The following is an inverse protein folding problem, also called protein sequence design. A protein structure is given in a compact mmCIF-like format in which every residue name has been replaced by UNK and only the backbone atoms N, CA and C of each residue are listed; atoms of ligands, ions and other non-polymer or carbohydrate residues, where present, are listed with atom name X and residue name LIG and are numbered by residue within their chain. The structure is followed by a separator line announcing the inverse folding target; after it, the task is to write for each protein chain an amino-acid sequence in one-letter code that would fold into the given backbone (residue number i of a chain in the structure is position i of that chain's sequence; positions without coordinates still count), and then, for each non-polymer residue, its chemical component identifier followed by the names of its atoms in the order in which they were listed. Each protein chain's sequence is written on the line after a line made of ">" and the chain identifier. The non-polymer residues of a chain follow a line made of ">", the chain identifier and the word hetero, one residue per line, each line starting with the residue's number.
data_IF_399996131218
#
_entry.id   IF_399996131218
#
_cell.length_a   1.000
_cell.length_b   1.000
_cell.length_c   1.000
_cell.angle_alpha   90.00
_cell.angle_beta   90.00
_cell.angle_gamma   90.00
#
_symmetry.space_group_name_H-M   'P 1'
#
loop_
_entity.id
_entity.type
_entity.pdbx_description
1 polymer ?
#
# COMPACT_ATOMS: atom_id res chain seq x y z
N UNK A 1 2.28 1.27 -15.46
CA UNK A 1 1.47 0.74 -14.70
C UNK A 1 0.74 1.82 -14.40
N UNK A 2 -0.59 1.81 -14.52
CA UNK A 2 -0.62 3.47 -13.42
C UNK A 2 -0.17 3.78 -12.28
N UNK A 3 -0.28 4.79 -11.37
CA UNK A 3 -1.12 4.82 -10.25
C UNK A 3 -2.21 4.53 -9.82
N UNK A 4 -3.23 4.31 -10.23
CA UNK A 4 -4.54 3.44 -9.79
C UNK A 4 -3.91 1.80 -9.96
N UNK A 5 -3.57 1.33 -10.53
CA UNK A 5 -3.23 -0.42 -10.30
C UNK A 5 -2.18 -0.56 -9.46
N UNK A 6 -1.33 0.42 -8.68
CA UNK A 6 -0.40 0.40 -7.86
C UNK A 6 -1.37 0.34 -6.63
N UNK A 7 -2.22 1.10 -6.47
CA UNK A 7 -3.39 1.51 -5.04
C UNK A 7 -4.08 0.09 -5.30
N UNK A 8 -4.72 -0.67 -5.78
CA UNK A 8 -5.63 -1.57 -6.03
C UNK A 8 -4.36 -2.47 -5.48
N UNK A 9 -3.71 -2.95 -6.37
CA UNK A 9 -2.46 -3.72 -6.00
C UNK A 9 -1.87 -4.00 -4.25
N UNK A 10 -1.57 -2.59 -3.87
CA UNK A 10 -1.50 -2.56 -3.02
C UNK A 10 -2.25 -2.58 -1.35
N UNK A 11 -3.86 -2.34 -1.61
CA UNK A 11 -5.18 -2.77 -0.93
C UNK A 11 -5.08 -4.13 -1.14
N UNK A 12 -5.01 -4.32 -2.22
CA UNK A 12 -5.06 -5.85 -1.83
C UNK A 12 -4.10 -7.17 -1.57
N UNK A 13 -3.06 -6.51 -1.05
CA UNK A 13 -1.77 -7.21 -0.46
C UNK A 13 -1.96 -6.43 0.97
N UNK A 14 -2.84 -5.86 1.58
CA UNK A 14 -3.14 -5.55 2.73
C UNK A 14 -4.15 -6.35 2.96
N UNK A 15 -5.20 -6.22 2.52
CA UNK A 15 -6.26 -7.24 2.91
C UNK A 15 -6.30 -8.82 3.15
N UNK A 16 -5.05 -9.39 1.75
CA UNK A 16 -4.65 -10.63 1.54
C UNK A 16 -3.84 -11.00 2.93
N UNK A 17 -2.74 -10.30 3.13
CA UNK A 17 -1.85 -10.70 4.20
C UNK A 17 -2.10 -10.29 5.66
N UNK A 18 -2.87 -8.72 5.51
CA UNK A 18 -3.16 -8.62 7.11
C UNK A 18 -4.51 -8.76 7.84
N UNK A 19 -5.59 -9.01 6.43
CA UNK A 19 -6.64 -8.65 7.00
C UNK A 19 -7.32 -7.12 6.92
N UNK A 20 -6.42 -6.00 6.67
CA UNK A 20 -6.86 -4.91 6.73
C UNK A 20 -7.80 -4.12 5.93
N UNK A 21 -8.66 -3.65 5.94
CA UNK A 21 -9.44 -2.93 4.94
C UNK A 21 -8.91 -1.15 4.70
N UNK A 22 -8.61 -1.36 2.85
CA UNK A 22 -8.51 0.73 3.32
C UNK A 22 -9.64 1.00 3.23
N UNK A 23 -9.14 2.40 4.43
CA UNK A 23 -10.68 3.38 4.68
C UNK A 23 -9.78 4.28 3.52
N UNK A 24 -8.94 4.94 3.73
CA UNK A 24 -8.18 5.60 2.45
C UNK A 24 -6.70 5.58 2.34
N UNK A 25 -6.12 6.04 1.27
CA UNK A 25 -5.03 5.70 0.84
C UNK A 25 -4.62 7.28 -0.11
N UNK A 26 -3.62 7.59 0.29
CA UNK A 26 -2.76 9.06 -0.63
C UNK A 26 -1.74 9.06 -1.18
N UNK A 27 -1.31 8.92 -1.96
CA UNK A 27 0.17 8.65 -2.38
C UNK A 27 1.17 9.74 -2.26
N UNK A 28 2.18 9.49 -1.21
CA UNK A 28 3.29 10.54 -1.02
C UNK A 28 4.36 10.62 -2.17
N UNK A 29 4.23 9.36 -2.43
CA UNK A 29 5.63 9.28 -3.48
C UNK A 29 5.53 7.62 -4.21
N UNK A 30 5.91 8.37 -5.44
CA UNK A 30 6.09 6.72 -6.53
C UNK A 30 6.91 7.06 -7.34
N UNK A 31 7.57 6.05 -6.89
CA UNK A 31 9.09 5.50 -7.63
C UNK A 31 9.10 4.04 -8.43
N UNK A 32 8.11 4.09 -8.46
CA UNK A 32 7.61 2.39 -9.56
C UNK A 32 7.52 2.41 -11.06
N UNK A 33 8.48 2.14 -11.31
CA UNK A 33 8.69 1.85 -12.77
C UNK A 33 8.68 0.87 -13.54
N UNK A 34 8.02 0.62 -14.80
CA UNK A 34 8.29 -0.78 -15.10
C UNK A 34 7.86 -2.12 -14.17
N UNK A 35 6.87 -1.84 -13.29
CA UNK A 35 6.67 -2.54 -12.16
C UNK A 35 7.18 -2.98 -11.27
N UNK A 36 8.43 -1.93 -10.72
CA UNK A 36 9.79 -2.21 -10.04
C UNK A 36 10.12 -1.11 -9.26
N UNK A 37 10.09 -0.81 -8.20
CA UNK A 37 10.20 0.22 -7.12
C UNK A 37 9.31 0.71 -6.01
N UNK A 38 9.59 1.54 -5.12
CA UNK A 38 8.79 1.44 -3.67
C UNK A 38 7.60 2.68 -4.19
N UNK A 39 6.22 2.33 -3.70
CA UNK A 39 5.34 2.75 -3.72
C UNK A 39 4.99 3.41 -2.34
N UNK A 40 5.39 4.44 -1.87
CA UNK A 40 4.96 5.44 -0.74
C UNK A 40 3.64 6.16 -0.49
N UNK A 41 2.80 5.47 0.47
CA UNK A 41 1.44 6.06 0.78
C UNK A 41 1.27 6.34 2.38
N UNK A 42 0.50 7.11 2.54
CA UNK A 42 0.04 7.63 3.64
C UNK A 42 -1.68 6.76 3.71
N UNK A 43 -1.98 5.91 5.06
CA UNK A 43 -3.10 5.39 4.76
C UNK A 43 -4.00 5.52 6.16
N UNK A 44 -5.38 5.28 5.97
CA UNK A 44 -6.01 5.06 7.07
C UNK A 44 -6.60 3.49 6.81
N UNK A 45 -6.39 2.98 7.72
CA UNK A 45 -7.18 1.02 7.37
C UNK A 45 -7.42 0.57 8.98
N UNK A 46 -8.74 -0.53 8.29
CA UNK A 46 -9.59 -1.00 9.63
C UNK A 46 -9.22 -2.13 9.63
N UNK A 47 -8.86 -2.57 11.07
CA UNK A 47 -9.14 -4.28 11.47
C UNK A 47 -10.18 -4.14 12.37
N UNK A 48 -10.88 -5.58 11.85
CA UNK A 48 -12.10 -5.60 13.64
C UNK A 48 -12.81 -4.40 13.73
N UNK A 49 -13.56 -3.46 12.76
CA UNK A 49 -13.70 -2.11 13.39
C UNK A 49 -12.70 -0.85 14.28
N UNK A 50 -11.37 -1.56 14.20
CA UNK A 50 -10.29 -0.17 15.10
C UNK A 50 -9.95 0.17 13.63
N UNK A 51 -9.99 1.13 13.47
CA UNK A 51 -9.25 2.61 12.25
C UNK A 51 -8.06 2.96 13.12
N UNK A 52 -6.88 3.25 12.25
CA UNK A 52 -5.74 3.51 12.51
C UNK A 52 -5.18 4.03 11.18
N UNK A 53 -3.82 5.07 11.67
CA UNK A 53 -3.58 5.40 10.23
C UNK A 53 -1.92 5.39 10.36
N UNK A 54 -1.20 5.12 9.13
CA UNK A 54 -0.19 4.87 8.82
C UNK A 54 0.60 5.07 7.72
N UNK A 55 2.24 5.04 7.91
CA UNK A 55 2.37 5.67 6.55
C UNK A 55 3.46 4.12 6.06
N UNK A 56 3.10 3.82 4.60
CA UNK A 56 3.72 2.58 4.21
C UNK A 56 4.77 2.17 3.09
N UNK A 57 5.45 1.53 2.92
CA UNK A 57 6.38 1.60 1.56
C UNK A 57 6.17 0.69 0.63
N UNK A 58 5.18 0.29 -0.04
CA UNK A 58 5.17 -0.78 -1.26
C UNK A 58 6.54 -1.14 -1.86
N UNK A 59 7.24 -1.93 -1.77
CA UNK A 59 7.99 -2.66 -2.66
C UNK A 59 7.30 -3.63 -3.95
N UNK A 60 7.65 -2.77 -5.13
CA UNK A 60 6.76 -3.62 -6.47
C UNK A 60 8.37 -4.32 -6.64
N UNK A 61 7.96 -5.26 -7.88
CA UNK A 61 8.94 -6.32 -8.28
C UNK A 61 7.90 -6.84 -9.15
N UNK A 62 8.19 -6.64 -10.55
CA UNK A 62 7.56 -7.30 -11.67
C UNK A 62 5.98 -7.39 -11.46
N UNK A 63 5.78 -5.74 -11.43
CA UNK A 63 4.11 -5.98 -11.36
C UNK A 63 3.48 -5.59 -9.83
N UNK A 64 4.05 -6.27 -9.04
CA UNK A 64 3.38 -6.93 -7.60
C UNK A 64 4.67 -7.06 -6.47
N UNK A 65 2.92 -5.97 -5.33
CA UNK A 65 3.52 -6.46 -4.07
C UNK A 65 4.81 -7.47 -3.82
N UNK A 66 6.25 -7.53 -3.00
CA UNK A 66 6.77 -8.53 -2.52
C UNK A 66 7.46 -8.54 -0.93
N UNK A 67 7.54 -7.17 -0.82
CA UNK A 67 7.79 -6.87 0.64
C UNK A 67 6.86 -5.37 1.34
N UNK A 68 6.68 -5.16 1.99
CA UNK A 68 6.17 -3.75 2.77
C UNK A 68 7.26 -3.48 4.16
N UNK A 69 6.86 -2.38 4.32
CA UNK A 69 7.51 -1.47 5.13
C UNK A 69 6.42 -0.53 5.80
N UNK A 70 6.46 0.08 7.21
CA UNK A 70 5.78 0.73 7.56
C UNK A 70 5.94 1.20 9.21
N UNK A 71 5.06 2.24 9.43
CA UNK A 71 5.41 3.46 10.78
C UNK A 71 3.81 4.08 10.80
N UNK A 72 3.78 3.58 11.94
CA UNK A 72 2.62 4.46 12.98
C UNK A 72 2.77 5.89 12.41
N UNK A 73 1.64 6.55 12.77
CA UNK A 73 1.77 8.09 12.44
C UNK A 73 1.19 9.13 13.70
#
# INVERSE_FOLDING_TARGET
>A
MGEEDLKDKAIAYLKSHYGEDTVSMDVQDNSVDDGNGVFHVDCTVNINGQESDWTKWFTFRDGNVVSMDWRMR
#
